data_IF_871120609799
#
_entry.id   IF_871120609799
#
_cell.length_a   1.000
_cell.length_b   1.000
_cell.length_c   1.000
_cell.angle_alpha   90.00
_cell.angle_beta   90.00
_cell.angle_gamma   90.00
#
_symmetry.space_group_name_H-M   'P 1'
#
loop_
_entity.id
_entity.type
_entity.pdbx_description
1 polymer ?
#
# COMPACT_ATOMS: atom_id res chain seq x y z
N UNK A 1 2.56 -2.86 8.37
CA UNK A 1 3.79 -3.34 8.04
C UNK A 1 4.65 -2.07 8.86
N UNK A 2 4.27 -0.95 8.64
CA UNK A 2 4.94 0.33 9.71
C UNK A 2 3.81 0.78 10.61
N UNK A 3 4.01 0.54 11.85
CA UNK A 3 3.81 0.91 12.88
C UNK A 3 2.12 0.18 13.16
N UNK A 4 0.79 1.14 13.93
CA UNK A 4 -0.72 0.25 13.97
C UNK A 4 -1.43 0.77 13.60
N UNK A 5 -2.25 -0.23 13.55
CA UNK A 5 -3.81 0.42 12.93
C UNK A 5 -5.06 1.27 13.92
N UNK A 6 -4.21 1.01 15.56
CA UNK A 6 -4.96 1.67 16.19
C UNK A 6 -5.11 2.59 16.62
N UNK A 7 -6.30 3.42 16.56
CA UNK A 7 -6.59 4.71 16.85
C UNK A 7 -6.01 5.78 18.01
N UNK A 8 -5.62 4.72 19.09
CA UNK A 8 -4.70 4.86 20.31
C UNK A 8 -3.63 4.89 20.63
N UNK A 9 -2.89 4.15 19.33
CA UNK A 9 -1.44 3.36 19.10
C UNK A 9 -0.62 5.28 19.48
N UNK A 10 0.84 4.88 19.87
CA UNK A 10 1.75 5.82 19.85
C UNK A 10 2.37 5.68 18.41
N UNK A 11 2.85 7.58 17.89
CA UNK A 11 3.48 7.15 16.98
C UNK A 11 4.56 6.39 16.85
N UNK A 12 4.92 5.70 15.34
CA UNK A 12 5.81 4.50 15.06
C UNK A 12 7.00 5.06 15.04
N UNK A 13 8.35 5.17 15.91
CA UNK A 13 9.56 5.01 15.59
C UNK A 13 9.99 5.51 14.46
N UNK A 14 10.10 4.51 13.37
CA UNK A 14 10.07 4.07 12.28
C UNK A 14 9.14 4.57 11.20
N UNK A 15 8.15 5.53 11.64
CA UNK A 15 7.35 6.37 11.23
C UNK A 15 7.59 7.12 10.02
N UNK A 16 7.03 8.39 9.32
CA UNK A 16 7.00 8.96 8.25
C UNK A 16 6.57 10.25 8.49
N UNK A 17 6.89 11.52 8.20
CA UNK A 17 6.83 12.66 8.31
C UNK A 17 5.47 12.94 7.08
N UNK A 18 4.47 14.15 7.35
CA UNK A 18 4.32 14.67 6.15
C UNK A 18 5.07 15.31 5.08
N UNK A 19 4.93 15.58 3.86
CA UNK A 19 5.66 15.70 2.62
C UNK A 19 6.70 14.69 2.65
N UNK A 20 7.29 13.89 3.60
CA UNK A 20 8.41 13.21 3.30
C UNK A 20 8.19 12.25 2.03
N UNK A 21 9.40 12.03 1.23
CA UNK A 21 9.37 11.14 -0.77
C UNK A 21 9.19 9.62 -0.02
N UNK A 22 8.67 8.80 -0.61
CA UNK A 22 8.96 7.43 -0.52
C UNK A 22 8.38 6.73 -1.79
N UNK A 23 8.61 5.36 -1.65
CA UNK A 23 8.00 4.62 -3.30
C UNK A 23 7.31 3.34 -2.30
N UNK A 24 6.00 3.08 -3.18
CA UNK A 24 5.83 1.49 -3.01
C UNK A 24 5.60 0.59 -4.08
N UNK A 25 5.75 -0.72 -4.40
CA UNK A 25 5.51 -1.39 -5.17
C UNK A 25 4.28 -2.95 -4.46
N UNK A 26 2.96 -2.71 -5.47
CA UNK A 26 2.42 -4.00 -5.04
C UNK A 26 2.56 -4.65 -6.38
N UNK A 27 3.10 -6.24 -6.05
CA UNK A 27 2.77 -6.98 -7.57
C UNK A 27 2.38 -8.23 -6.82
N UNK A 28 1.75 -8.64 -7.37
CA UNK A 28 1.26 -9.93 -7.83
C UNK A 28 2.17 -10.80 -8.74
N UNK A 29 1.69 -12.27 -8.26
CA UNK A 29 2.44 -13.41 -9.35
C UNK A 29 1.83 -14.57 -9.02
N UNK A 30 0.93 -14.80 -9.49
CA UNK A 30 -0.09 -16.18 -9.30
C UNK A 30 -0.58 -15.60 -8.07
N UNK A 31 -0.66 -16.62 -7.19
CA UNK A 31 -1.51 -16.31 -5.38
C UNK A 31 -0.53 -15.31 -4.58
N UNK A 32 0.33 -15.11 -5.11
CA UNK A 32 1.66 -13.97 -4.06
C UNK A 32 1.34 -13.02 -4.30
N UNK A 33 1.24 -11.81 -3.54
CA UNK A 33 0.86 -10.49 -3.27
C UNK A 33 2.24 -9.84 -2.44
N UNK A 34 2.88 -9.19 -2.93
CA UNK A 34 3.95 -9.01 -2.36
C UNK A 34 4.11 -7.10 -2.45
N UNK A 35 3.94 -6.28 -1.46
CA UNK A 35 4.04 -5.06 -0.83
C UNK A 35 5.33 -4.92 -0.46
N UNK A 36 5.71 -3.94 -0.96
CA UNK A 36 7.42 -3.14 -0.76
C UNK A 36 6.83 -1.46 -0.46
N UNK A 37 7.72 -1.39 0.72
CA UNK A 37 7.53 0.20 1.17
C UNK A 37 9.47 0.80 0.86
N UNK A 38 9.71 1.29 -0.02
CA UNK A 38 11.11 1.86 -0.28
C UNK A 38 11.15 3.58 0.45
N UNK A 39 12.05 3.94 1.44
CA UNK A 39 12.48 5.09 1.80
C UNK A 39 13.97 5.66 1.58
N UNK A 40 14.46 6.51 1.26
CA UNK A 40 15.61 7.31 0.98
C UNK A 40 16.33 6.87 1.87
N UNK A 41 17.68 5.90 2.11
CA UNK A 41 17.96 5.99 3.19
C UNK A 41 18.11 4.79 4.40
N UNK A 42 16.39 3.81 4.20
CA UNK A 42 16.59 2.81 4.79
C UNK A 42 16.21 2.08 4.15
N UNK A 43 16.37 0.32 4.92
CA UNK A 43 15.71 -0.57 4.55
C UNK A 43 14.50 -0.87 3.93
N UNK A 44 14.32 -1.41 2.68
CA UNK A 44 12.85 -1.73 2.51
C UNK A 44 11.99 -2.61 3.34
N UNK A 45 10.86 -2.42 3.55
CA UNK A 45 9.79 -2.63 4.19
C UNK A 45 9.00 -3.27 3.19
N UNK A 46 9.39 -5.18 3.51
CA UNK A 46 8.45 -5.77 2.40
C UNK A 46 7.56 -6.75 3.57
N UNK A 47 6.47 -6.85 2.83
CA UNK A 47 5.46 -7.92 3.71
C UNK A 47 4.87 -8.63 2.35
N UNK A 48 5.10 -10.36 2.20
CA UNK A 48 4.61 -11.09 1.28
C UNK A 48 3.37 -11.67 2.04
N UNK A 49 2.51 -11.96 0.99
CA UNK A 49 0.67 -12.77 1.62
C UNK A 49 0.84 -13.84 0.38
N UNK A 50 0.21 -15.36 0.67
CA UNK A 50 0.00 -15.98 0.00
C UNK A 50 -1.15 -16.15 -0.21
N UNK A 51 -2.07 -15.71 -0.89
CA UNK A 51 -3.50 -15.46 -1.22
C UNK A 51 -4.17 -16.46 -2.20
N UNK A 52 -3.85 -17.85 -1.64
CA UNK A 52 -4.17 -19.00 -2.32
C UNK A 52 -5.61 -19.67 -2.18
N UNK A 53 -5.57 -19.39 -0.95
CA UNK A 53 -7.09 -19.71 0.56
C UNK A 53 -7.83 -18.05 0.01
N UNK A 54 -7.61 -17.22 -0.49
CA UNK A 54 -8.49 -16.16 -0.76
C UNK A 54 -9.85 -16.41 -1.96
N UNK A 55 -9.38 -17.25 -2.26
CA UNK A 55 -10.67 -17.44 -3.23
C UNK A 55 -10.16 -16.31 -5.01
N UNK A 56 -9.30 -15.65 -5.21
CA UNK A 56 -8.63 -14.74 -6.46
C UNK A 56 -8.59 -15.40 -7.24
N UNK A 57 -8.28 -17.03 -7.04
CA UNK A 57 -7.37 -17.75 -8.33
C UNK A 57 -8.71 -18.79 -8.95
N UNK A 58 -9.99 -18.42 -8.44
CA UNK A 58 -11.37 -18.83 -8.83
C UNK A 58 -11.39 -17.98 -10.27
N UNK A 59 -11.96 -18.74 -11.24
CA UNK A 59 -12.35 -18.09 -12.40
C UNK A 59 -13.56 -17.36 -12.62
N UNK A 60 -13.71 -16.10 -13.14
CA UNK A 60 -14.85 -15.21 -13.66
C UNK A 60 -14.27 -13.97 -12.69
N UNK A 61 -13.29 -13.98 -11.46
CA UNK A 61 -12.68 -12.70 -11.21
C UNK A 61 -11.88 -12.27 -12.13
N UNK A 62 -12.22 -10.68 -12.42
CA UNK A 62 -11.38 -9.74 -12.60
C UNK A 62 -10.39 -8.59 -11.90
N UNK A 63 -8.84 -8.07 -12.20
CA UNK A 63 -8.66 -7.66 -11.14
C UNK A 63 -8.47 -5.86 -11.78
N UNK A 64 -8.28 -5.12 -11.02
CA UNK A 64 -7.52 -3.91 -11.41
C UNK A 64 -6.85 -3.27 -10.29
N UNK A 65 -5.67 -2.10 -10.48
CA UNK A 65 -5.08 -1.13 -9.44
C UNK A 65 -5.63 -0.33 -9.27
N UNK A 66 -5.86 0.56 -8.35
CA UNK A 66 -6.23 2.11 -7.95
C UNK A 66 -5.30 2.24 -7.08
N UNK A 67 -4.62 3.61 -7.25
CA UNK A 67 -4.24 4.77 -7.23
C UNK A 67 -4.62 5.94 -6.87
N UNK A 68 -4.29 6.41 -5.67
CA UNK A 68 -4.41 8.08 -5.29
C UNK A 68 -4.91 8.56 -3.51
N UNK A 69 -5.82 9.49 -3.21
CA UNK A 69 -5.82 9.04 -2.33
C UNK A 69 -7.76 8.49 -2.14
N UNK A 70 -7.72 7.78 -0.87
CA UNK A 70 -9.41 7.52 -0.65
C UNK A 70 -9.16 7.51 0.73
N UNK A 71 -10.05 8.77 0.94
CA UNK A 71 -10.15 9.44 2.39
C UNK A 71 -11.21 8.29 2.98
N UNK A 72 -10.22 8.12 4.27
CA UNK A 72 -11.04 6.81 5.55
C UNK A 72 -12.00 7.67 6.41
N UNK A 73 -11.41 9.36 6.57
CA UNK A 73 -12.24 9.91 7.50
C UNK A 73 -13.57 10.69 6.79
N UNK A 74 -15.04 10.43 7.35
CA UNK A 74 -16.23 10.08 6.97
C UNK A 74 -16.81 10.84 8.21
N UNK A 75 -16.76 11.89 8.88
CA UNK A 75 -17.49 12.47 10.03
C UNK A 75 -16.81 13.94 10.45
N UNK A 76 -15.35 13.92 9.78
CA UNK A 76 -15.40 15.58 9.71
C UNK A 76 -15.00 16.10 8.64
N UNK A 77 -15.29 17.66 8.51
CA UNK A 77 -15.19 18.64 6.94
C UNK A 77 -13.78 18.60 6.61
N UNK A 78 -12.81 17.93 6.95
CA UNK A 78 -11.27 18.40 6.79
C UNK A 78 -10.66 17.30 5.68
N UNK A 79 -9.33 18.13 4.90
CA UNK A 79 -9.40 17.31 3.62
C UNK A 79 -7.85 16.67 4.16
N UNK A 80 -7.54 15.84 2.80
CA UNK A 80 -6.12 15.19 2.68
C UNK A 80 -6.00 15.51 1.70
N UNK A 81 -3.89 15.37 1.24
CA UNK A 81 -3.71 15.60 0.32
C UNK A 81 -2.64 14.52 -0.53
N UNK A 82 -2.29 14.44 -1.54
CA UNK A 82 -1.48 13.53 -2.08
C UNK A 82 -0.78 13.78 -3.29
N UNK A 83 0.71 13.65 -3.59
CA UNK A 83 0.97 14.09 -4.46
C UNK A 83 1.92 12.72 -4.63
N UNK A 84 1.86 12.02 -6.26
CA UNK A 84 2.61 11.59 -7.27
C UNK A 84 3.68 12.01 -7.93
N UNK A 85 5.00 11.49 -7.75
CA UNK A 85 6.06 12.03 -8.76
C UNK A 85 6.18 10.82 -9.71
N UNK A 86 5.71 9.72 -9.03
CA UNK A 86 5.95 8.57 -10.49
C UNK A 86 4.75 7.77 -10.15
N UNK A 87 3.70 6.98 -11.04
CA UNK A 87 2.95 6.13 -11.13
C UNK A 87 3.06 4.59 -11.89
N UNK A 88 3.59 3.61 -11.82
CA UNK A 88 3.78 2.96 -12.75
C UNK A 88 2.51 2.01 -12.92
N UNK A 89 1.87 1.17 -14.07
CA UNK A 89 1.81 -0.17 -14.30
C UNK A 89 2.32 -1.32 -14.71
N UNK A 90 2.22 -2.38 -14.82
CA UNK A 90 2.61 -3.63 -16.00
C UNK A 90 2.00 -4.65 -15.62
N UNK A 91 1.61 -5.66 -16.29
CA UNK A 91 1.29 -6.68 -16.71
C UNK A 91 2.39 -7.45 -17.56
N UNK A 92 2.41 -8.92 -17.06
CA UNK A 92 2.92 -9.77 -18.01
C UNK A 92 1.79 -10.96 -17.95
N UNK A 93 2.10 -11.71 -19.21
CA UNK A 93 0.79 -12.97 -19.88
C UNK A 93 1.67 -13.87 -19.11
#
# INVERSE_FOLDING_TARGET
MIGSRSNSADNPSDGRALNEKFSYTIKVIGDILTCTILREGKDDVVQTVNMFNSGFNVGGQYMYFKAGLYHLNNTGDDYAQVTFYALDKTHTN
#
